data_IF_484638039154
#
_entry.id   IF_484638039154
#
_cell.length_a   1.000
_cell.length_b   1.000
_cell.length_c   1.000
_cell.angle_alpha   90.00
_cell.angle_beta   90.00
_cell.angle_gamma   90.00
#
_symmetry.space_group_name_H-M   'P 1'
#
loop_
_entity.id
_entity.type
_entity.pdbx_description
1 polymer ?
#
# COMPACT_ATOMS: atom_id res chain seq x y z
N UNK A 1 -11.79 20.39 -8.97
CA UNK A 1 -11.87 19.27 -7.82
C UNK A 1 -10.68 19.26 -6.67
N UNK A 2 -10.96 19.18 -5.60
CA UNK A 2 -9.91 19.56 -4.51
C UNK A 2 -8.79 18.12 -4.24
N UNK A 3 -8.05 18.17 -3.82
CA UNK A 3 -6.92 17.08 -3.40
C UNK A 3 -7.84 16.74 -1.91
N UNK A 4 -7.87 15.01 -1.55
CA UNK A 4 -8.18 14.59 -0.36
C UNK A 4 -7.51 14.91 0.47
N UNK A 5 -7.50 16.32 1.55
CA UNK A 5 -6.82 16.90 2.27
C UNK A 5 -6.26 15.96 3.90
N UNK A 6 -5.36 15.19 4.09
CA UNK A 6 -5.13 14.53 5.34
C UNK A 6 -4.19 15.10 6.36
N UNK A 7 -3.80 16.67 5.80
CA UNK A 7 -3.53 17.57 7.24
C UNK A 7 -4.41 18.06 8.13
N UNK A 8 -4.23 17.61 9.20
CA UNK A 8 -5.28 18.15 10.28
C UNK A 8 -5.97 17.35 11.08
N UNK A 9 -6.37 16.06 10.48
CA UNK A 9 -7.36 15.36 10.45
C UNK A 9 -7.21 14.29 12.03
N UNK A 10 -7.85 14.14 13.22
CA UNK A 10 -7.15 13.20 14.18
C UNK A 10 -6.79 11.83 14.25
N UNK A 11 -7.71 11.69 12.81
CA UNK A 11 -7.50 10.13 12.33
C UNK A 11 -6.59 9.82 10.96
N UNK A 12 -5.94 9.11 10.74
CA UNK A 12 -5.09 9.19 9.23
C UNK A 12 -4.70 7.62 9.10
N UNK A 13 -5.44 7.43 7.99
CA UNK A 13 -5.53 6.06 7.21
C UNK A 13 -3.93 5.83 6.37
N UNK A 14 -3.62 4.45 6.79
CA UNK A 14 -2.47 4.33 6.10
C UNK A 14 -2.88 2.81 5.40
N UNK A 15 -2.19 2.95 4.12
CA UNK A 15 -2.49 1.56 3.79
C UNK A 15 -1.19 1.10 3.45
N UNK A 16 -1.28 -0.02 3.90
CA UNK A 16 0.07 -1.09 4.01
C UNK A 16 0.23 -2.68 3.35
N UNK A 17 1.03 -2.90 2.91
CA UNK A 17 1.15 -3.91 2.01
C UNK A 17 2.52 -4.77 2.73
N UNK A 18 1.64 -6.14 3.21
CA UNK A 18 2.37 -6.99 4.18
C UNK A 18 2.27 -8.46 3.26
N UNK A 19 3.12 -9.50 3.74
CA UNK A 19 3.00 -10.22 3.49
C UNK A 19 4.16 -11.05 2.18
N UNK A 20 4.33 -11.34 1.52
CA UNK A 20 5.24 -12.03 0.68
C UNK A 20 5.44 -10.94 -0.67
N UNK A 21 5.78 -9.48 -0.02
CA UNK A 21 5.86 -8.30 -0.81
C UNK A 21 6.79 -8.68 -1.99
N UNK A 22 8.24 -9.55 -1.74
CA UNK A 22 9.20 -9.52 -2.48
C UNK A 22 8.83 -10.27 -3.64
N UNK A 23 7.69 -11.39 -3.43
CA UNK A 23 7.61 -12.18 -4.68
C UNK A 23 6.54 -11.33 -5.99
N UNK A 24 5.60 -10.33 -5.55
CA UNK A 24 5.31 -9.35 -6.38
C UNK A 24 5.89 -8.08 -6.62
N UNK A 25 7.23 -8.14 -5.88
CA UNK A 25 7.80 -6.74 -6.30
C UNK A 25 7.69 -6.10 -7.58
N UNK A 26 7.72 -6.85 -8.54
CA UNK A 26 8.23 -6.72 -9.69
C UNK A 26 6.90 -5.58 -10.91
N UNK A 27 5.94 -6.57 -9.97
CA UNK A 27 4.30 -5.59 -10.22
C UNK A 27 4.15 -4.50 -9.51
N UNK A 28 4.64 -4.63 -8.42
CA UNK A 28 4.60 -3.32 -7.06
C UNK A 28 5.00 -2.13 -7.64
N UNK A 29 6.51 -2.75 -7.95
CA UNK A 29 7.61 -1.72 -8.62
C UNK A 29 6.95 -0.81 -9.96
N UNK A 30 6.64 -1.93 -11.09
CA UNK A 30 5.54 -1.24 -12.17
C UNK A 30 4.84 -0.48 -12.01
N UNK A 31 3.51 -0.50 -10.94
CA UNK A 31 2.82 0.39 -10.70
C UNK A 31 3.41 1.63 -10.14
N UNK A 32 4.43 1.22 -9.50
CA UNK A 32 4.81 2.40 -8.74
C UNK A 32 5.35 3.79 -9.64
N UNK A 33 5.81 2.89 -10.45
CA UNK A 33 7.07 4.09 -11.67
C UNK A 33 5.99 4.54 -12.61
N UNK A 34 5.06 3.74 -12.72
CA UNK A 34 3.70 4.63 -13.37
C UNK A 34 3.18 5.46 -12.65
N UNK A 35 2.97 5.42 -11.45
CA UNK A 35 2.09 6.92 -10.71
C UNK A 35 3.16 8.07 -10.17
N UNK A 36 4.36 7.89 -9.57
CA UNK A 36 4.87 9.29 -9.27
C UNK A 36 6.24 9.58 -10.35
N UNK A 37 5.99 9.14 -12.01
CA UNK A 37 7.50 9.84 -13.08
C UNK A 37 8.45 9.65 -12.59
N UNK A 38 9.32 9.33 -13.24
CA UNK A 38 10.58 8.70 -13.51
C UNK A 38 11.50 9.68 -12.29
N UNK A 39 11.06 10.77 -11.14
CA UNK A 39 11.76 11.59 -10.64
C UNK A 39 11.23 11.94 -9.22
N UNK A 40 10.29 10.83 -8.71
CA UNK A 40 10.43 10.85 -7.51
C UNK A 40 10.40 9.12 -6.94
N UNK A 41 11.04 8.43 -7.22
CA UNK A 41 11.21 7.45 -5.94
C UNK A 41 10.67 7.60 -4.93
N UNK A 42 9.56 7.31 -4.23
CA UNK A 42 8.94 7.25 -3.52
C UNK A 42 9.73 6.24 -2.69
N UNK A 43 10.70 6.51 -1.64
CA UNK A 43 11.91 5.87 -0.78
C UNK A 43 10.30 4.98 -0.34
N UNK A 44 9.99 3.34 -0.49
CA UNK A 44 9.29 2.80 0.07
C UNK A 44 9.92 2.80 1.50
N UNK A 45 8.75 3.40 2.84
CA UNK A 45 8.93 3.14 3.67
C UNK A 45 8.43 1.43 4.40
N UNK A 46 9.65 1.07 5.20
CA UNK A 46 9.09 -0.36 5.62
C UNK A 46 8.80 -0.01 6.96
N UNK A 47 7.32 -0.49 7.75
CA UNK A 47 6.72 -0.28 8.73
C UNK A 47 6.70 -1.67 9.34
N UNK A 48 7.21 -1.28 10.87
CA UNK A 48 5.99 -2.37 12.13
C UNK A 48 5.36 -1.89 12.38
N UNK A 49 3.90 -2.61 12.56
CA UNK A 49 2.80 -2.18 13.12
C UNK A 49 2.68 -3.53 14.31
N UNK A 50 2.00 -3.12 15.25
CA UNK A 50 1.36 -4.00 16.32
C UNK A 50 -0.07 -3.52 16.39
N UNK A 51 -0.68 -4.55 16.63
CA UNK A 51 -1.88 -4.45 16.61
C UNK A 51 -2.28 -4.28 18.30
N UNK A 52 -3.62 -3.80 18.70
CA UNK A 52 -4.01 -4.39 20.12
C UNK A 52 -3.96 -5.57 20.05
N UNK A 53 -4.79 -6.28 19.45
CA UNK A 53 -4.52 -7.83 19.49
C UNK A 53 -3.10 -8.61 19.57
N UNK A 54 -2.06 -7.58 19.86
CA UNK A 54 -0.51 -8.02 19.78
C UNK A 54 0.09 -8.92 18.80
N UNK A 55 -0.69 -8.55 17.39
CA UNK A 55 -0.40 -9.33 16.14
C UNK A 55 0.61 -8.24 15.71
N UNK A 56 2.24 -8.75 15.01
CA UNK A 56 2.72 -7.86 14.74
C UNK A 56 3.39 -7.92 13.04
N UNK A 57 3.14 -6.78 12.89
CA UNK A 57 2.79 -7.35 10.72
C UNK A 57 4.10 -6.63 10.79
N UNK A 58 4.82 -6.75 9.56
CA UNK A 58 6.01 -5.81 8.98
C UNK A 58 5.11 -5.96 7.27
N UNK A 59 4.84 -4.42 6.80
CA UNK A 59 4.83 -4.37 5.74
C UNK A 59 5.26 -2.68 5.19
N UNK A 60 5.29 -2.45 4.36
CA UNK A 60 5.44 -1.33 3.35
C UNK A 60 4.19 -0.70 3.07
N UNK A 61 4.41 0.95 3.19
CA UNK A 61 3.45 1.74 3.15
C UNK A 61 3.65 2.16 1.59
N UNK A 62 2.04 2.01 1.16
CA UNK A 62 1.70 2.18 0.37
C UNK A 62 1.30 3.90 -0.06
N UNK A 63 1.32 4.77 -0.99
CA UNK A 63 0.30 5.89 -0.70
C UNK A 63 -1.02 5.65 -1.43
N UNK A 64 -1.66 6.52 -1.15
CA UNK A 64 -3.24 6.08 -1.15
C UNK A 64 -3.78 5.90 -3.05
N UNK A 65 -3.11 6.88 -3.75
CA UNK A 65 -2.88 7.01 -5.14
C UNK A 65 -2.54 5.35 -5.43
N UNK A 66 -2.29 5.16 -5.30
CA UNK A 66 -1.36 3.12 -6.25
C UNK A 66 -2.08 2.40 -4.95
N UNK A 67 -3.19 3.00 -4.64
CA UNK A 67 -3.68 1.41 -3.59
C UNK A 67 -4.47 0.91 -4.47
N UNK A 68 -5.19 1.69 -5.79
CA UNK A 68 -6.57 1.12 -6.70
C UNK A 68 -5.68 0.44 -7.70
N UNK A 69 -4.82 0.40 -8.34
CA UNK A 69 -4.19 0.14 -9.68
C UNK A 69 -3.04 -1.20 -9.35
N UNK A 70 -2.69 -0.94 -7.86
CA UNK A 70 -1.89 -2.24 -7.00
C UNK A 70 -2.85 -3.14 -6.71
N UNK A 71 -4.07 -2.88 -6.29
CA UNK A 71 -5.21 -4.55 -6.36
C UNK A 71 -5.54 -4.66 -7.14
N UNK A 72 -5.40 -3.72 -8.79
CA UNK A 72 -6.12 -4.52 -9.90
C UNK A 72 -5.53 -5.40 -10.21
N UNK A 73 -4.20 -5.01 -10.57
CA UNK A 73 -2.69 -5.78 -10.70
C UNK A 73 -2.63 -7.20 -9.77
N UNK A 74 -2.78 -6.91 -8.71
CA UNK A 74 -2.24 -8.14 -7.54
C UNK A 74 -3.70 -9.26 -7.73
N UNK A 75 -4.70 -8.42 -8.37
CA UNK A 75 -5.97 -9.66 -8.12
C UNK A 75 -6.06 -10.32 -9.09
N UNK A 76 -5.32 -10.05 -10.18
CA UNK A 76 -5.54 -10.77 -11.98
C UNK A 76 -4.66 -12.39 -11.17
N UNK A 77 -3.64 -12.23 -10.66
CA UNK A 77 -3.16 -13.21 -9.97
C UNK A 77 -3.48 -14.20 -8.80
N UNK A 78 -4.40 -13.24 -8.10
CA UNK A 78 -5.38 -14.15 -6.60
C UNK A 78 -6.01 -15.07 -6.78
N UNK A 79 -5.59 -16.31 -6.12
CA UNK A 79 -6.40 -17.44 -6.40
C UNK A 79 -7.48 -17.32 -5.38
N UNK A 80 -7.25 -16.57 -4.28
CA UNK A 80 -8.54 -16.05 -3.79
C UNK A 80 -8.01 -14.80 -2.90
N UNK A 81 -9.61 -13.43 -3.31
CA UNK A 81 -9.48 -12.73 -2.44
C UNK A 81 -10.25 -12.37 -1.30
N UNK A 82 -9.50 -11.82 0.01
CA UNK A 82 -10.34 -11.65 1.12
C UNK A 82 -10.37 -9.99 1.48
N UNK A 83 -11.68 -9.53 1.77
CA UNK A 83 -11.37 -7.85 2.44
C UNK A 83 -12.06 -8.24 3.29
N UNK A 84 -11.77 -7.32 4.43
CA UNK A 84 -12.19 -7.22 5.70
C UNK A 84 -11.99 -5.89 6.24
N UNK A 85 -13.11 -5.70 6.90
CA UNK A 85 -13.29 -4.16 6.85
C UNK A 85 -13.08 -3.98 8.63
N UNK A 86 -11.77 -3.57 9.09
CA UNK A 86 -11.44 -3.15 10.72
C UNK A 86 -12.20 -1.76 11.02
#
# INVERSE_FOLDING_TARGET
>A
MGLTCEVGLRRRTYHVLSGSVLAVWAKVESVLSSVHGHHNSSKLQVVRLKTEDSLRIVGTIIPSNCVAPLINVLSQDAEKTHSETF
#
